data_IF_012105991233
#
_entry.id   IF_012105991233
#
_cell.length_a   1.000
_cell.length_b   1.000
_cell.length_c   1.000
_cell.angle_alpha   90.00
_cell.angle_beta   90.00
_cell.angle_gamma   90.00
#
_symmetry.space_group_name_H-M   'P 1'
#
loop_
_entity.id
_entity.type
_entity.pdbx_description
1 polymer ?
#
# COMPACT_ATOMS: atom_id res chain seq x y z
N UNK A 1 16.90 2.81 -12.03
CA UNK A 1 16.46 4.43 -11.78
C UNK A 1 16.36 5.19 -13.16
N UNK A 2 15.71 4.40 -13.88
CA UNK A 2 15.22 4.26 -15.63
C UNK A 2 13.52 5.44 -15.22
N UNK A 3 12.72 5.02 -14.33
CA UNK A 3 11.76 5.41 -14.10
C UNK A 3 11.44 7.30 -13.35
N UNK A 4 12.77 7.32 -12.40
CA UNK A 4 13.02 8.23 -12.08
C UNK A 4 13.55 9.59 -12.97
N UNK A 5 14.53 8.82 -14.10
CA UNK A 5 15.08 9.76 -14.79
C UNK A 5 13.75 10.13 -15.80
N UNK A 6 12.98 9.38 -16.23
CA UNK A 6 11.66 9.93 -17.19
C UNK A 6 11.16 10.20 -16.02
N UNK A 7 10.82 11.10 -15.29
CA UNK A 7 9.44 11.88 -14.27
C UNK A 7 10.90 12.69 -14.20
N UNK A 8 11.91 13.20 -13.74
CA UNK A 8 12.83 14.37 -13.73
C UNK A 8 12.98 14.64 -15.14
N UNK A 9 13.10 14.30 -15.99
CA UNK A 9 13.11 14.99 -17.78
C UNK A 9 11.80 15.36 -18.09
N UNK A 10 10.44 15.15 -17.61
CA UNK A 10 9.13 15.96 -17.84
C UNK A 10 9.40 17.34 -16.63
N UNK A 11 10.31 17.36 -16.22
CA UNK A 11 10.07 18.55 -14.60
C UNK A 11 9.64 18.32 -13.28
N UNK A 12 9.05 16.76 -13.40
CA UNK A 12 8.21 16.13 -12.74
C UNK A 12 9.49 15.90 -11.50
N UNK A 13 8.81 16.42 -9.89
CA UNK A 13 9.92 16.21 -8.52
C UNK A 13 8.99 14.94 -8.10
N UNK A 14 9.83 13.49 -8.14
CA UNK A 14 9.53 12.72 -7.65
C UNK A 14 9.47 12.59 -6.08
N UNK A 15 8.71 11.98 -5.32
CA UNK A 15 9.10 11.19 -3.89
C UNK A 15 8.68 9.82 -3.85
N UNK A 16 9.96 9.34 -3.27
CA UNK A 16 10.13 7.80 -3.23
C UNK A 16 9.42 7.27 -1.90
N UNK A 17 8.74 6.35 -2.14
CA UNK A 17 8.15 5.61 -0.80
C UNK A 17 8.18 4.54 -0.67
N UNK A 18 8.86 3.99 0.39
CA UNK A 18 9.08 2.73 0.80
C UNK A 18 8.48 1.97 2.00
N UNK A 19 8.17 0.52 1.92
CA UNK A 19 7.59 0.19 2.94
C UNK A 19 8.49 -0.23 4.41
N UNK A 20 8.18 -0.20 5.36
CA UNK A 20 8.90 -0.23 6.02
C UNK A 20 8.56 -1.38 7.17
N UNK A 21 7.69 -1.30 8.69
CA UNK A 21 7.37 -2.75 9.51
C UNK A 21 6.37 -3.27 8.73
N UNK A 22 6.15 -4.21 9.27
CA UNK A 22 5.48 -5.74 8.98
C UNK A 22 3.71 -4.76 9.82
N UNK A 23 2.94 -5.02 9.17
CA UNK A 23 1.79 -4.68 9.93
C UNK A 23 0.96 -5.89 9.94
N UNK A 24 -0.18 -5.56 11.36
CA UNK A 24 -0.59 -6.86 11.93
C UNK A 24 -1.84 -7.43 11.32
N UNK A 25 -2.25 -6.12 10.79
CA UNK A 25 -3.80 -6.67 9.93
C UNK A 25 -3.26 -7.65 9.08
N UNK A 26 -2.29 -7.81 8.31
CA UNK A 26 -1.80 -8.01 7.17
C UNK A 26 -0.72 -9.46 7.55
N UNK A 27 -0.53 -10.03 8.52
CA UNK A 27 -0.16 -11.11 9.07
C UNK A 27 0.13 -11.98 8.53
N UNK A 28 -1.91 -12.58 7.99
CA UNK A 28 -1.91 -13.65 7.52
C UNK A 28 -1.66 -13.67 5.87
N UNK A 29 -1.79 -12.55 5.54
CA UNK A 29 -1.46 -12.36 3.96
C UNK A 29 0.26 -12.55 3.30
N UNK A 30 0.81 -11.91 4.31
CA UNK A 30 2.29 -12.00 4.53
C UNK A 30 2.99 -13.77 4.75
N UNK A 31 2.45 -13.88 5.82
CA UNK A 31 2.87 -15.56 6.00
C UNK A 31 2.02 -16.42 4.61
N UNK A 32 1.41 -16.57 3.84
CA UNK A 32 1.18 -17.13 2.82
C UNK A 32 2.22 -16.60 1.87
N UNK A 33 2.20 -15.58 1.56
CA UNK A 33 3.53 -15.26 0.67
C UNK A 33 4.88 -15.63 0.93
N UNK A 34 5.41 -15.78 1.98
CA UNK A 34 6.42 -16.13 2.46
C UNK A 34 6.27 -17.89 2.42
N UNK A 35 5.31 -18.38 2.66
CA UNK A 35 5.12 -19.65 2.25
C UNK A 35 5.35 -20.48 0.48
N UNK A 36 4.35 -19.48 -0.24
CA UNK A 36 4.58 -19.37 -1.41
C UNK A 36 5.76 -19.52 -1.97
N UNK A 37 6.42 -18.20 -1.42
CA UNK A 37 7.80 -17.84 -1.25
C UNK A 37 9.28 -18.92 -1.47
N UNK A 38 9.19 -19.71 -0.19
CA UNK A 38 9.92 -21.11 0.35
C UNK A 38 9.18 -22.10 -0.74
N UNK A 39 8.36 -22.95 -1.10
CA UNK A 39 7.56 -23.55 -1.84
C UNK A 39 8.08 -23.33 -3.31
N UNK A 40 8.12 -22.23 -3.71
CA UNK A 40 9.16 -21.86 -4.60
C UNK A 40 10.59 -22.51 -5.41
N UNK A 41 10.96 -21.68 -4.11
CA UNK A 41 12.64 -21.80 -4.07
C UNK A 41 12.92 -23.09 -4.09
N UNK A 42 12.23 -24.01 -3.02
CA UNK A 42 12.43 -25.30 -3.21
C UNK A 42 12.03 -26.05 -4.61
N UNK A 43 11.06 -25.63 -5.19
CA UNK A 43 10.94 -26.22 -6.51
C UNK A 43 12.21 -26.09 -7.64
N UNK A 44 12.24 -24.17 -7.74
CA UNK A 44 13.47 -24.51 -8.69
C UNK A 44 14.58 -24.63 -8.21
N UNK A 45 14.93 -24.92 -7.23
CA UNK A 45 16.28 -26.07 -6.86
C UNK A 45 16.40 -27.49 -7.72
N UNK A 46 14.90 -28.00 -6.80
CA UNK A 46 15.17 -29.39 -7.78
C UNK A 46 15.14 -29.22 -9.54
N UNK A 47 14.53 -28.58 -9.47
CA UNK A 47 14.03 -28.34 -11.36
C UNK A 47 15.63 -28.25 -12.13
N UNK A 48 16.14 -26.81 -11.03
CA UNK A 48 17.46 -26.67 -11.50
C UNK A 48 18.74 -28.12 -11.40
N UNK A 49 18.45 -29.27 -10.42
CA UNK A 49 19.23 -30.03 -10.47
C UNK A 49 18.90 -31.06 -11.56
N UNK A 50 17.92 -31.27 -11.65
CA UNK A 50 17.33 -32.25 -12.69
C UNK A 50 17.69 -31.49 -14.50
N UNK A 51 18.48 -30.33 -14.56
CA UNK A 51 19.28 -29.95 -15.25
C UNK A 51 17.95 -28.70 -16.58
N UNK A 52 16.54 -28.40 -15.96
CA UNK A 52 15.72 -27.85 -16.36
C UNK A 52 15.48 -26.68 -15.70
N UNK A 53 16.55 -25.79 -16.62
CA UNK A 53 17.15 -24.50 -15.88
C UNK A 53 16.18 -23.21 -16.35
N UNK A 54 15.10 -23.47 -17.38
CA UNK A 54 13.89 -22.51 -18.40
C UNK A 54 13.02 -23.00 -17.00
N UNK A 55 12.52 -24.31 -16.93
CA UNK A 55 11.21 -24.28 -15.58
C UNK A 55 11.59 -23.99 -14.14
N UNK A 56 13.23 -23.89 -13.98
CA UNK A 56 13.79 -23.49 -12.34
C UNK A 56 13.18 -21.46 -12.35
N UNK A 57 13.51 -21.04 -13.52
CA UNK A 57 13.75 -19.60 -13.67
C UNK A 57 11.66 -19.41 -13.66
N UNK A 58 11.46 -19.73 -14.18
CA UNK A 58 9.85 -19.36 -13.97
C UNK A 58 9.41 -19.37 -12.02
N UNK A 59 10.03 -20.60 -11.54
CA UNK A 59 9.79 -20.61 -10.16
C UNK A 59 11.13 -19.37 -9.65
N UNK A 60 12.28 -19.24 -9.94
CA UNK A 60 13.34 -18.28 -9.56
C UNK A 60 12.15 -17.16 -9.30
N UNK A 61 11.91 -16.48 -10.15
CA UNK A 61 10.55 -15.31 -10.34
C UNK A 61 9.41 -15.48 -9.32
N UNK A 62 8.58 -16.40 -9.14
CA UNK A 62 8.14 -16.04 -8.13
C UNK A 62 8.10 -16.45 -6.50
N UNK A 63 9.58 -16.33 -6.63
CA UNK A 63 10.47 -16.18 -4.60
C UNK A 63 11.41 -15.55 -4.28
N UNK A 64 11.17 -14.30 -5.78
CA UNK A 64 11.90 -13.18 -5.58
C UNK A 64 11.24 -12.59 -3.82
N UNK A 65 12.38 -12.16 -3.03
CA UNK A 65 11.77 -11.14 -1.83
C UNK A 65 12.50 -9.91 -2.06
N UNK A 66 11.85 -8.85 -1.31
CA UNK A 66 12.58 -7.33 -1.59
C UNK A 66 12.81 -7.37 -0.28
N UNK A 67 14.27 -6.87 0.03
CA UNK A 67 14.60 -6.82 1.56
C UNK A 67 15.00 -5.96 1.48
N UNK A 68 15.50 -5.00 3.07
CA UNK A 68 15.35 -4.04 3.50
C UNK A 68 16.77 -3.29 3.14
N UNK A 69 17.82 -4.23 2.88
CA UNK A 69 18.91 -4.16 1.95
C UNK A 69 19.07 -3.37 0.49
N UNK A 70 18.64 -3.78 -0.14
CA UNK A 70 17.72 -3.73 -1.83
C UNK A 70 16.98 -2.51 -1.68
N UNK A 71 16.10 -2.91 -0.55
CA UNK A 71 15.57 -1.00 -0.72
C UNK A 71 16.71 0.30 -0.37
N UNK A 72 17.42 -0.10 0.55
CA UNK A 72 18.37 0.46 0.79
C UNK A 72 19.73 1.50 0.08
N UNK A 73 19.79 0.22 -0.94
CA UNK A 73 20.47 0.55 -2.22
C UNK A 73 19.55 1.70 -2.74
N UNK A 74 18.09 1.55 -3.28
CA UNK A 74 17.88 2.45 -4.11
C UNK A 74 17.71 4.15 -3.46
N UNK A 75 17.13 3.57 -1.97
CA UNK A 75 17.12 5.28 -1.16
C UNK A 75 18.84 5.99 -1.17
N UNK A 76 19.54 4.58 -1.17
CA UNK A 76 20.80 5.73 -1.31
C UNK A 76 21.11 6.34 -2.64
N UNK A 77 21.06 5.93 -3.77
CA UNK A 77 21.28 6.18 -5.19
C UNK A 77 20.13 7.31 -5.59
N UNK A 78 18.68 7.09 -5.03
CA UNK A 78 18.20 8.36 -5.06
C UNK A 78 18.31 9.92 -4.12
N UNK A 79 18.96 9.85 -2.64
CA UNK A 79 19.67 10.54 -2.11
C UNK A 79 21.00 11.49 -2.95
N UNK A 80 22.16 10.48 -3.63
CA UNK A 80 22.77 10.60 -4.57
C UNK A 80 22.22 11.50 -5.73
N UNK A 81 20.99 11.65 -6.02
CA UNK A 81 20.58 12.54 -7.33
C UNK A 81 19.66 13.25 -6.61
N UNK A 82 19.23 13.70 -5.28
CA UNK A 82 18.25 14.66 -4.39
C UNK A 82 16.98 14.29 -4.87
N UNK A 83 16.64 13.06 -4.56
CA UNK A 83 15.22 12.88 -4.63
C UNK A 83 15.08 12.07 -3.03
N UNK A 84 14.19 13.30 -2.81
CA UNK A 84 13.12 13.32 -1.50
C UNK A 84 12.65 11.33 -1.57
N UNK A 85 13.23 10.84 -0.14
CA UNK A 85 12.72 9.81 0.03
C UNK A 85 12.11 9.57 1.46
N UNK A 86 10.89 8.80 1.68
CA UNK A 86 10.51 8.63 3.18
C UNK A 86 10.05 7.51 3.28
N UNK A 87 10.70 6.27 3.54
CA UNK A 87 10.12 5.17 4.51
C UNK A 87 9.10 5.12 4.81
N UNK A 88 7.62 4.53 4.80
CA UNK A 88 6.39 4.27 5.87
C UNK A 88 6.85 3.98 7.29
N UNK A 89 6.15 3.88 7.96
CA UNK A 89 6.17 3.59 9.44
C UNK A 89 5.60 1.62 9.17
N UNK A 90 4.95 1.44 8.07
CA UNK A 90 4.18 0.36 7.82
C UNK A 90 3.89 0.17 6.37
N UNK A 91 3.04 -0.03 5.73
CA UNK A 91 2.69 0.20 4.27
C UNK A 91 3.12 1.47 3.96
N UNK A 92 3.80 1.54 2.54
CA UNK A 92 3.89 2.59 1.39
C UNK A 92 2.33 3.30 1.05
N UNK A 93 1.36 2.07 1.04
CA UNK A 93 -0.04 2.44 0.56
C UNK A 93 -0.95 3.49 1.39
N UNK A 94 -0.89 3.34 2.50
CA UNK A 94 -1.51 4.35 3.72
C UNK A 94 -0.36 5.99 3.63
N UNK A 95 0.93 5.53 3.25
CA UNK A 95 1.99 6.83 3.20
C UNK A 95 1.72 7.69 1.97
N UNK A 96 1.47 6.82 1.21
CA UNK A 96 1.57 7.56 0.10
C UNK A 96 0.38 8.27 -0.47
N UNK A 97 -1.19 8.07 0.24
CA UNK A 97 -2.40 8.07 0.90
C UNK A 97 -2.52 9.19 1.31
N UNK A 98 -1.57 9.08 2.32
CA UNK A 98 -1.47 10.19 3.17
C UNK A 98 -0.54 11.42 2.58
N UNK A 99 0.14 11.73 1.74
CA UNK A 99 1.23 12.69 1.15
C UNK A 99 0.08 13.29 -0.13
N UNK A 100 -0.79 12.05 -0.70
CA UNK A 100 -1.97 12.34 -1.78
C UNK A 100 -2.94 13.49 -1.21
N UNK A 101 -3.55 13.22 -0.19
CA UNK A 101 -4.56 13.73 0.73
C UNK A 101 -4.24 14.83 1.24
N UNK A 102 -2.85 14.94 1.67
CA UNK A 102 -2.61 16.39 2.39
C UNK A 102 -1.92 17.16 1.58
N UNK A 103 -2.07 17.13 -0.39
CA UNK A 103 -1.49 17.99 -1.04
C UNK A 103 0.13 18.16 -1.06
N UNK A 104 0.54 16.75 -0.30
CA UNK A 104 2.00 17.20 -0.35
C UNK A 104 2.82 16.44 -2.02
N UNK A 105 2.01 15.48 -2.32
CA UNK A 105 1.97 14.94 -3.75
C UNK A 105 0.61 15.13 -4.57
N UNK A 106 0.44 15.34 -5.78
CA UNK A 106 -0.57 15.92 -6.65
C UNK A 106 -0.94 14.61 -7.10
N UNK A 107 -0.13 13.66 -7.26
CA UNK A 107 -0.11 12.43 -8.02
C UNK A 107 0.41 11.49 -7.33
N UNK A 108 -0.20 9.87 -7.09
CA UNK A 108 0.55 8.99 -6.73
C UNK A 108 0.91 7.85 -7.98
N UNK A 109 1.62 7.21 -8.00
CA UNK A 109 2.55 6.43 -9.37
C UNK A 109 2.18 5.04 -8.82
N UNK A 110 1.45 4.04 -9.09
CA UNK A 110 1.62 2.10 -8.23
C UNK A 110 1.15 1.60 -8.90
N UNK A 111 1.29 0.16 -8.90
CA UNK A 111 0.76 -0.71 -9.57
C UNK A 111 -0.55 -1.66 -8.54
N UNK A 112 -0.25 -1.28 -7.35
CA UNK A 112 -1.67 -1.60 -6.15
C UNK A 112 -2.71 -0.73 -6.51
N UNK A 113 -3.90 -1.97 -6.83
CA UNK A 113 -5.22 -0.73 -6.64
C UNK A 113 -5.76 -1.05 -5.42
N UNK A 114 -5.49 -1.21 -4.41
CA UNK A 114 -5.49 -1.55 -2.60
C UNK A 114 -5.67 0.37 -2.29
N UNK A 115 -4.62 1.18 -2.77
CA UNK A 115 -4.35 2.14 -2.93
C UNK A 115 -5.29 3.13 -3.24
N UNK A 116 -6.09 2.91 -3.98
CA UNK A 116 -7.68 3.38 -4.19
C UNK A 116 -8.21 3.55 -2.96
N UNK A 117 -8.55 2.26 -2.46
CA UNK A 117 -8.97 2.15 -1.23
C UNK A 117 -8.62 2.90 0.31
N UNK A 118 -7.56 3.57 0.07
CA UNK A 118 -7.27 4.28 0.98
C UNK A 118 -7.99 5.72 0.19
N UNK A 119 -8.15 6.13 -0.40
CA UNK A 119 -8.95 7.49 -1.36
C UNK A 119 -7.85 8.64 -1.72
N UNK A 120 -6.74 8.18 -2.03
CA UNK A 120 -6.24 8.61 -3.00
C UNK A 120 -7.14 9.46 -3.95
N UNK A 121 -6.69 10.71 -4.52
CA UNK A 121 -7.76 11.75 -5.55
C UNK A 121 -6.99 11.48 -6.44
N UNK A 122 -5.68 11.06 -6.95
CA UNK A 122 -5.25 11.15 -8.54
C UNK A 122 -4.29 9.81 -8.20
N UNK A 123 -4.24 9.24 -9.43
CA UNK A 123 -3.62 7.54 -8.94
C UNK A 123 -3.19 7.62 -10.49
N UNK A 124 -1.56 6.84 -10.81
CA UNK A 124 -1.36 6.84 -11.95
C UNK A 124 -0.74 5.23 -11.83
N UNK A 125 -1.70 4.15 -12.95
CA UNK A 125 -1.26 2.85 -12.65
C UNK A 125 -0.38 2.45 -14.18
N UNK A 126 0.43 1.20 -14.29
CA UNK A 126 1.02 0.77 -15.40
C UNK A 126 2.17 2.15 -15.91
N UNK A 127 2.60 2.68 -15.32
CA UNK A 127 3.86 3.66 -16.07
C UNK A 127 4.78 2.98 -16.93
N UNK A 128 4.43 3.31 -18.03
CA UNK A 128 5.62 2.62 -18.73
C UNK A 128 6.95 3.34 -19.04
N UNK A 129 7.70 2.99 -19.79
CA UNK A 129 9.32 3.73 -20.07
C UNK A 129 8.78 4.71 -20.93
N UNK A 130 7.99 5.13 -21.88
CA UNK A 130 7.82 6.58 -22.56
C UNK A 130 6.72 7.21 -21.75
N UNK A 131 6.64 7.04 -20.35
CA UNK A 131 5.25 8.12 -20.29
C UNK A 131 4.10 7.74 -19.93
N UNK A 132 3.59 6.31 -21.08
CA UNK A 132 2.13 6.01 -21.36
C UNK A 132 2.00 5.35 -19.91
N UNK A 133 0.39 5.82 -19.41
CA UNK A 133 0.02 5.09 -18.07
C UNK A 133 -1.71 4.98 -18.60
N UNK A 134 -1.88 4.86 -17.00
CA UNK A 134 -3.71 4.96 -17.01
C UNK A 134 -3.75 5.93 -15.88
N UNK A 135 -4.61 6.64 -15.69
CA UNK A 135 -5.41 7.47 -14.98
C UNK A 135 -6.44 7.06 -14.41
N UNK A 136 -6.63 7.20 -12.62
CA UNK A 136 -7.60 6.91 -12.04
C UNK A 136 -8.03 8.14 -11.33
N UNK A 137 -9.04 8.87 -11.50
CA UNK A 137 -9.51 10.21 -10.76
C UNK A 137 -10.25 9.77 -9.71
N UNK A 138 -10.17 9.92 -8.62
CA UNK A 138 -10.99 9.46 -7.45
C UNK A 138 -12.62 10.02 -7.66
N UNK A 139 -12.74 11.06 -8.32
CA UNK A 139 -14.36 11.80 -8.58
C UNK A 139 -14.79 10.98 -9.05
N UNK A 140 -14.00 10.51 -10.00
CA UNK A 140 -14.89 9.19 -11.26
C UNK A 140 -14.98 7.91 -10.89
N UNK A 141 -14.63 7.32 -9.54
CA UNK A 141 -15.15 5.85 -9.30
C UNK A 141 -16.42 5.47 -9.28
N UNK A 142 -17.31 6.61 -9.61
CA UNK A 142 -18.72 6.26 -9.39
C UNK A 142 -19.26 5.74 -10.45
N UNK A 143 -18.46 6.23 -11.68
CA UNK A 143 -18.69 6.03 -13.23
C UNK A 143 -18.17 4.91 -13.25
N UNK A 144 -17.26 4.20 -12.85
CA UNK A 144 -16.47 2.60 -13.26
C UNK A 144 -17.63 1.60 -12.42
N UNK A 145 -17.84 2.35 -11.32
CA UNK A 145 -18.79 1.65 -10.11
C UNK A 145 -20.11 1.27 -10.95
N UNK A 146 -20.89 2.18 -12.34
CA UNK A 146 -21.98 2.56 -12.84
C UNK A 146 -22.99 3.00 -11.63
N UNK A 147 -22.57 3.50 -10.68
CA UNK A 147 -23.30 3.97 -9.87
C UNK A 147 -23.96 5.52 -10.06
N UNK A 148 -24.81 5.87 -10.43
CA UNK A 148 -25.56 7.59 -10.23
C UNK A 148 -24.45 8.27 -9.18
N UNK A 149 -24.06 9.67 -9.51
CA UNK A 149 -23.42 10.65 -8.19
C UNK A 149 -23.66 10.77 -7.12
N UNK A 150 -25.00 10.83 -7.12
CA UNK A 150 -25.70 11.41 -5.68
C UNK A 150 -26.20 9.97 -4.65
N UNK A 151 -26.04 8.82 -5.11
CA UNK A 151 -26.01 7.59 -4.64
C UNK A 151 -24.73 7.03 -4.50
N UNK A 152 -23.01 7.44 -4.95
CA UNK A 152 -21.91 7.15 -3.98
C UNK A 152 -21.54 7.81 -3.08
N UNK A 153 -20.65 6.49 -2.64
CA UNK A 153 -20.05 7.39 -1.08
C UNK A 153 -18.77 6.67 -1.26
N UNK A 154 -17.52 7.03 -0.85
CA UNK A 154 -16.33 6.60 -1.03
C UNK A 154 -16.40 5.33 0.81
N UNK A 155 -17.04 5.48 1.21
CA UNK A 155 -17.19 4.32 2.29
C UNK A 155 -18.07 3.61 1.72
N UNK A 156 -19.09 3.76 0.65
CA UNK A 156 -19.68 2.44 0.34
C UNK A 156 -18.46 1.85 -0.65
N UNK A 157 -17.81 2.49 -1.65
CA UNK A 157 -16.96 1.71 -2.10
C UNK A 157 -15.92 1.05 -1.08
N UNK A 158 -15.60 1.60 -0.33
CA UNK A 158 -14.42 0.91 0.45
C UNK A 158 -14.78 -0.26 1.15
N UNK A 159 -16.01 -0.50 1.88
CA UNK A 159 -16.85 -1.61 2.34
C UNK A 159 -16.83 -2.34 1.02
N UNK A 160 -17.72 -2.11 0.02
CA UNK A 160 -17.73 -2.68 -1.33
C UNK A 160 -16.07 -3.75 -1.97
N UNK A 161 -15.03 -3.15 -1.29
CA UNK A 161 -14.14 -3.64 -2.28
C UNK A 161 -13.33 -4.48 -0.82
N UNK A 162 -13.58 -4.47 0.51
CA UNK A 162 -13.42 -5.28 1.57
C UNK A 162 -14.31 -6.39 1.74
N UNK A 163 -15.68 -6.39 1.17
CA UNK A 163 -16.22 -7.68 1.22
C UNK A 163 -15.67 -8.42 -0.27
N UNK A 164 -15.70 -7.81 -0.91
CA UNK A 164 -14.96 -8.35 -2.28
C UNK A 164 -13.49 -9.48 -1.83
N UNK A 165 -13.17 -8.99 -0.63
CA UNK A 165 -11.19 -9.71 -0.35
C UNK A 165 -10.52 -8.47 -0.82
N UNK A 166 -9.77 -8.54 0.29
CA UNK A 166 -8.60 -7.30 0.30
C UNK A 166 -7.39 -8.40 0.96
N UNK A 167 -6.60 -7.94 1.00
CA UNK A 167 -5.27 -7.78 1.98
C UNK A 167 -4.93 -8.10 3.30
N UNK A 168 -6.38 -7.26 4.03
CA UNK A 168 -6.51 -7.68 5.29
C UNK A 168 -7.67 -8.82 5.93
N UNK A 169 -8.25 -8.91 4.85
CA UNK A 169 -9.67 -9.55 5.16
C UNK A 169 -10.13 -10.46 3.53
N UNK A 170 -10.12 -12.14 3.56
CA UNK A 170 -10.02 -12.86 2.92
C UNK A 170 -11.98 -12.39 2.11
N UNK A 171 -12.35 -12.78 0.90
CA UNK A 171 -13.75 -12.56 0.82
C UNK A 171 -14.52 -13.59 1.17
N UNK A 172 -15.84 -13.61 1.18
CA UNK A 172 -16.59 -14.76 2.15
C UNK A 172 -16.65 -16.14 0.71
N UNK A 173 -16.86 -17.00 0.87
CA UNK A 173 -17.16 -18.17 -0.34
C UNK A 173 -18.19 -17.65 -1.47
N UNK A 174 -17.60 -17.28 -2.52
CA UNK A 174 -18.57 -16.68 -3.45
C UNK A 174 -19.10 -15.43 -3.39
N UNK A 175 -18.29 -14.90 -2.76
CA UNK A 175 -19.19 -13.10 -2.69
C UNK A 175 -17.80 -12.58 -3.46
N UNK A 176 -18.10 -11.84 -4.80
CA UNK A 176 -16.95 -11.06 -5.31
C UNK A 176 -17.30 -9.40 -5.08
N UNK A 177 -16.71 -9.05 -6.12
CA UNK A 177 -17.13 -7.02 -6.24
C UNK A 177 -18.50 -7.28 -7.09
N UNK A 178 -19.08 -8.20 -7.66
CA UNK A 178 -20.48 -7.78 -8.19
C UNK A 178 -21.49 -8.63 -6.79
N UNK A 179 -21.09 -8.99 -6.10
CA UNK A 179 -22.38 -9.42 -5.16
C UNK A 179 -22.02 -8.42 -3.99
N UNK A 180 -20.90 -8.17 -3.94
CA UNK A 180 -20.83 -6.91 -2.83
C UNK A 180 -21.51 -6.00 -3.79
N UNK A 181 -20.83 -5.19 -4.47
CA UNK A 181 -21.74 -4.12 -5.26
C UNK A 181 -23.36 -4.19 -4.83
N UNK A 182 -24.10 -5.21 -5.22
CA UNK A 182 -25.67 -5.34 -5.03
C UNK A 182 -25.75 -5.76 -3.57
N UNK A 183 -24.92 -5.68 -3.04
CA UNK A 183 -25.42 -5.66 -1.34
C UNK A 183 -25.48 -4.42 -0.80
N UNK A 184 -24.42 -3.74 -1.17
CA UNK A 184 -23.92 -2.20 -0.58
C UNK A 184 -25.32 -1.09 -1.44
N UNK A 185 -25.60 -1.59 -2.55
CA UNK A 185 -26.27 -0.85 -3.63
C UNK A 185 -27.66 -0.74 -3.03
N UNK A 186 -28.34 -2.14 -2.26
CA UNK A 186 -29.72 -2.03 -2.01
C UNK A 186 -29.98 -1.70 -0.33
N UNK A 187 -28.66 -1.69 0.71
CA UNK A 187 -28.33 -1.33 2.20
C UNK A 187 -28.35 -0.09 1.69
N UNK A 188 -29.30 0.35 3.23
CA UNK A 188 -29.32 2.14 3.42
C UNK A 188 -28.51 2.34 4.78
N UNK A 189 -28.86 1.09 5.84
CA UNK A 189 -28.12 1.25 7.11
C UNK A 189 -26.52 1.44 6.96
N UNK A 190 -26.17 1.76 8.11
CA UNK A 190 -25.08 2.61 8.48
C UNK A 190 -24.20 1.71 9.55
N UNK A 191 -24.69 0.95 10.00
CA UNK A 191 -24.55 -0.11 10.87
C UNK A 191 -23.96 -1.35 10.48
N UNK A 192 -22.64 -1.27 9.73
CA UNK A 192 -22.22 -2.11 8.97
C UNK A 192 -22.00 -3.70 9.72
N UNK A 193 -21.69 -3.12 10.79
CA UNK A 193 -21.62 -4.42 11.86
C UNK A 193 -22.94 -5.59 11.55
N UNK A 194 -24.10 -5.14 12.01
CA UNK A 194 -24.97 -5.46 11.86
C UNK A 194 -25.73 -5.74 10.69
N UNK A 195 -25.65 -5.07 9.43
CA UNK A 195 -26.02 -4.80 8.24
C UNK A 195 -25.40 -6.41 7.07
N UNK A 196 -24.22 -6.39 7.83
CA UNK A 196 -22.98 -8.10 7.39
C UNK A 196 -24.15 -9.56 7.66
N UNK A 197 -24.89 -9.47 8.88
CA UNK A 197 -25.33 -10.05 9.48
C UNK A 197 -26.38 -10.65 8.17
N UNK A 198 -27.57 -10.01 7.12
CA UNK A 198 -28.26 -10.07 6.44
C UNK A 198 -27.66 -10.61 5.35
N UNK A 199 -26.48 -10.26 5.05
CA UNK A 199 -25.92 -11.21 3.98
C UNK A 199 -26.50 -12.23 3.11
N UNK A 200 -26.27 -13.07 3.75
CA UNK A 200 -26.91 -13.97 3.15
C UNK A 200 -28.11 -14.20 2.69
N UNK A 201 -29.40 -13.20 3.27
CA UNK A 201 -30.66 -13.34 2.54
C UNK A 201 -31.02 -12.37 1.56
N UNK A 202 -30.45 -11.04 1.86
CA UNK A 202 -30.02 -9.97 0.83
C UNK A 202 -29.61 -10.44 -0.75
N UNK A 203 -28.57 -11.56 -0.73
CA UNK A 203 -27.98 -12.21 -1.75
C UNK A 203 -28.65 -13.44 -2.31
N UNK A 204 -29.49 -14.17 -1.43
CA UNK A 204 -30.22 -15.55 -1.90
C UNK A 204 -29.48 -16.51 -1.72
N UNK A 205 -28.41 -16.74 -0.72
CA UNK A 205 -27.35 -17.55 -0.20
C UNK A 205 -27.34 -18.48 0.84
N UNK A 206 -28.44 -19.00 1.18
CA UNK A 206 -28.91 -19.60 2.27
C UNK A 206 -27.73 -20.56 3.06
N UNK A 207 -26.89 -21.18 2.35
CA UNK A 207 -25.66 -21.57 2.93
C UNK A 207 -25.05 -21.13 3.30
N UNK A 208 -24.58 -19.15 3.25
CA UNK A 208 -23.43 -18.82 3.28
C UNK A 208 -23.66 -18.30 4.84
N UNK A 209 -22.41 -18.65 5.62
CA UNK A 209 -22.43 -17.90 6.67
C UNK A 209 -21.87 -16.94 6.72
N UNK A 210 -22.02 -15.65 7.72
CA UNK A 210 -21.43 -14.38 8.03
C UNK A 210 -21.33 -14.54 9.75
N UNK A 211 -20.06 -15.16 10.64
CA UNK A 211 -19.86 -15.28 11.64
C UNK A 211 -19.29 -14.25 12.57
N UNK A 212 -19.52 -14.03 13.96
CA UNK A 212 -19.20 -13.17 14.26
C UNK A 212 -17.85 -12.65 14.21
N UNK A 213 -17.00 -13.14 14.09
CA UNK A 213 -15.34 -12.86 13.99
C UNK A 213 -15.21 -12.62 12.45
N UNK A 214 -16.46 -12.93 11.83
CA UNK A 214 -15.76 -12.00 10.44
C UNK A 214 -16.11 -10.88 9.68
N UNK A 215 -17.77 -10.27 11.02
CA UNK A 215 -17.54 -9.26 11.30
C UNK A 215 -17.05 -8.23 11.66
N UNK A 216 -16.56 -9.10 12.77
CA UNK A 216 -15.27 -8.00 13.80
C UNK A 216 -14.15 -7.65 13.03
N UNK A 217 -13.94 -8.66 12.04
CA UNK A 217 -12.23 -8.86 11.29
C UNK A 217 -12.68 -7.33 9.98
N UNK A 218 -13.92 -7.62 9.69
CA UNK A 218 -14.51 -6.50 8.56
C UNK A 218 -14.14 -5.27 9.43
N UNK A 219 -14.57 -4.72 10.51
CA UNK A 219 -14.48 -3.52 10.85
C UNK A 219 -12.94 -3.25 11.33
N UNK A 220 -12.18 -4.06 11.52
CA UNK A 220 -10.55 -4.04 11.29
C UNK A 220 -10.26 -3.89 10.33
N UNK A 221 -10.04 -4.27 9.05
CA UNK A 221 -9.65 -4.31 8.08
C UNK A 221 -10.50 -2.53 7.51
N UNK A 222 -11.67 -2.11 8.04
CA UNK A 222 -12.28 -0.72 7.66
C UNK A 222 -10.94 0.46 8.46
N UNK A 223 -10.73 0.29 9.81
CA UNK A 223 -10.02 0.79 10.60
C UNK A 223 -8.66 0.09 10.13
N UNK A 224 -8.13 -0.51 9.81
CA UNK A 224 -6.63 -0.59 8.79
C UNK A 224 -6.61 0.55 7.73
N UNK A 225 -7.74 0.46 7.03
CA UNK A 225 -7.87 1.80 5.73
C UNK A 225 -7.72 3.24 6.38
N UNK A 226 -9.04 3.14 7.11
CA UNK A 226 -8.69 4.28 7.56
C UNK A 226 -7.45 4.89 8.63
N UNK A 227 -7.28 4.12 9.39
CA UNK A 227 -6.45 4.47 11.05
C UNK A 227 -4.74 3.72 10.87
N UNK A 228 -4.52 3.20 9.59
CA UNK A 228 -2.70 3.15 9.94
C UNK A 228 -2.35 3.85 10.19
N UNK A 229 -1.00 3.94 10.37
CA UNK A 229 0.25 4.91 11.18
C UNK A 229 0.63 5.04 9.73
N UNK A 230 0.99 6.44 9.42
CA UNK A 230 1.91 6.97 8.76
C UNK A 230 2.81 8.37 8.95
N UNK A 231 3.63 8.75 8.93
CA UNK A 231 4.61 10.06 8.90
C UNK A 231 4.25 11.20 7.99
N UNK A 232 3.93 12.27 8.93
CA UNK A 232 4.16 13.06 8.64
C UNK A 232 5.39 13.61 8.46
N UNK A 233 5.41 13.93 7.28
CA UNK A 233 7.13 14.71 7.47
C UNK A 233 7.16 16.27 7.15
N UNK A 234 6.00 16.30 7.86
CA UNK A 234 5.92 18.16 7.83
C UNK A 234 6.23 18.42 8.91
N UNK A 235 5.22 17.66 10.19
CA UNK A 235 5.38 17.94 11.50
C UNK A 235 6.40 17.20 11.92
N UNK A 236 6.74 16.18 11.50
CA UNK A 236 7.85 14.94 11.87
C UNK A 236 7.25 14.07 12.91
N UNK A 237 5.97 13.97 12.79
CA UNK A 237 5.02 12.92 13.40
C UNK A 237 4.59 11.82 13.17
N UNK A 238 4.79 10.90 13.74
CA UNK A 238 4.31 9.73 13.58
C UNK A 238 2.34 9.77 13.94
N UNK A 239 1.31 9.35 13.07
CA UNK A 239 -0.16 9.71 13.21
C UNK A 239 -0.82 8.38 12.58
N UNK A 240 -2.10 8.88 12.38
CA UNK A 240 -2.94 7.86 11.55
C UNK A 240 -3.29 8.94 10.70
N UNK A 241 -3.94 7.62 9.23
CA UNK A 241 -3.61 8.47 7.96
C UNK A 241 -5.39 9.63 8.27
N UNK A 242 -5.90 8.94 9.05
CA UNK A 242 -7.64 9.79 9.19
C UNK A 242 -7.61 10.13 10.98
N UNK A 243 -7.92 10.94 11.38
CA UNK A 243 -7.92 11.23 12.53
C UNK A 243 -8.99 10.01 13.49
N UNK A 244 -8.89 9.80 14.33
CA UNK A 244 -9.35 8.77 15.33
C UNK A 244 -10.57 9.48 16.07
N UNK A 245 -11.67 9.11 15.76
CA UNK A 245 -12.94 9.22 16.59
C UNK A 245 -12.60 9.53 17.83
N UNK A 246 -13.68 10.27 18.33
CA UNK A 246 -13.50 11.25 19.90
C UNK A 246 -13.15 10.22 21.03
N UNK A 247 -12.59 10.18 21.87
CA UNK A 247 -12.18 9.25 22.56
C UNK A 247 -11.06 8.05 22.24
N UNK A 248 -10.87 7.97 21.07
CA UNK A 248 -10.00 6.73 20.68
C UNK A 248 -9.00 6.82 20.29
N UNK A 249 -7.35 6.28 20.20
CA UNK A 249 -6.25 6.47 20.50
C UNK A 249 -5.35 5.36 19.47
N UNK A 250 -4.29 5.34 19.42
CA UNK A 250 -3.35 4.65 18.84
C UNK A 250 -3.77 3.30 19.34
N UNK A 251 -3.77 3.36 20.68
CA UNK A 251 -3.81 1.80 21.33
C UNK A 251 -5.06 1.26 21.14
N UNK A 252 -6.23 1.73 20.63
CA UNK A 252 -7.77 1.17 20.70
C UNK A 252 -7.56 0.35 19.09
N UNK A 253 -6.57 0.84 18.38
CA UNK A 253 -6.13 -0.21 16.35
C UNK A 253 -5.10 -0.62 16.89
N UNK A 254 -4.57 -1.45 17.81
CA UNK A 254 -3.07 -2.23 17.71
C UNK A 254 -2.32 -3.03 16.43
N UNK A 255 -4.18 -3.26 15.43
CA UNK A 255 -3.67 -3.69 14.29
C UNK A 255 -3.48 -2.64 13.30
N UNK A 256 -3.68 -1.86 13.24
CA UNK A 256 -3.49 -0.22 12.13
C UNK A 256 -2.36 0.13 12.50
N UNK A 257 -1.08 -0.69 13.37
CA UNK A 257 0.45 0.14 13.72
C UNK A 257 0.43 0.19 14.98
N UNK A 258 1.47 0.05 15.47
CA UNK A 258 1.68 0.41 17.07
C UNK A 258 2.72 1.27 16.75
N UNK A 259 2.00 1.95 17.91
CA UNK A 259 2.78 3.83 18.12
C UNK A 259 3.93 3.11 18.35
N UNK A 260 5.56 3.58 17.59
CA UNK A 260 7.06 3.93 18.39
C UNK A 260 7.22 4.93 18.94
N UNK A 261 6.84 6.02 18.67
CA UNK A 261 7.12 7.50 19.07
C UNK A 261 7.56 8.11 18.05
N UNK A 262 7.52 9.43 17.82
CA UNK A 262 7.57 10.23 16.74
C UNK A 262 9.40 10.05 16.41
N UNK A 263 10.15 10.21 17.54
CA UNK A 263 11.57 9.98 17.18
C UNK A 263 12.20 8.93 16.44
N UNK A 264 11.06 7.66 16.90
CA UNK A 264 11.65 6.39 16.58
C UNK A 264 11.23 5.82 14.47
N UNK A 265 9.90 6.83 14.48
CA UNK A 265 9.50 7.33 13.34
C UNK A 265 10.09 8.10 12.27
N UNK A 266 10.76 8.92 12.62
CA UNK A 266 10.93 9.97 11.91
C UNK A 266 12.65 9.50 11.80
N UNK A 267 13.33 8.61 12.26
CA UNK A 267 14.51 7.39 12.16
C UNK A 267 14.29 6.70 11.14
N UNK A 268 13.03 5.76 11.61
CA UNK A 268 12.44 4.81 10.42
C UNK A 268 12.18 5.60 9.11
N UNK A 269 11.62 6.58 8.86
CA UNK A 269 11.09 7.97 7.73
C UNK A 269 12.22 8.04 7.23
N UNK A 270 13.36 8.20 7.44
CA UNK A 270 14.77 8.69 7.33
C UNK A 270 15.40 7.48 6.44
N UNK A 271 14.85 6.59 6.64
CA UNK A 271 15.86 4.83 6.61
C UNK A 271 17.12 4.75 7.26
N UNK A 272 17.11 5.50 8.17
CA UNK A 272 18.30 5.30 9.50
C UNK A 272 18.03 3.88 9.94
N UNK A 273 16.90 3.68 10.17
CA UNK A 273 16.79 2.21 11.07
C UNK A 273 16.33 0.85 10.14
N UNK A 274 17.14 0.30 10.33
CA UNK A 274 16.57 -1.43 9.57
C UNK A 274 14.92 -1.57 9.85
N UNK A 275 14.09 -1.66 9.22
CA UNK A 275 12.76 -2.01 10.07
C UNK A 275 12.52 -3.35 10.04
N UNK A 276 13.29 -4.10 9.56
CA UNK A 276 13.32 -5.28 10.42
C UNK A 276 13.80 -5.93 11.55
N UNK A 277 15.30 -5.36 11.69
CA UNK A 277 16.01 -5.57 12.72
C UNK A 277 15.94 -4.71 13.73
N UNK A 278 15.58 -3.48 13.35
CA UNK A 278 15.14 -2.44 14.51
C UNK A 278 16.63 -1.82 14.27
N UNK A 279 17.80 -2.21 13.81
CA UNK A 279 19.46 -1.58 13.92
C UNK A 279 19.14 -0.25 13.66
N UNK A 280 19.80 0.59 13.79
CA UNK A 280 20.72 1.78 13.15
C UNK A 280 21.84 1.15 12.16
N UNK A 281 21.14 1.73 10.83
CA UNK A 281 22.01 1.38 9.64
C UNK A 281 22.58 2.62 8.94
N UNK A 282 22.12 3.94 8.62
CA UNK A 282 22.37 5.17 8.53
C UNK A 282 22.44 6.20 9.68
N UNK A 283 23.07 7.51 9.23
CA UNK A 283 22.93 8.52 10.04
C UNK A 283 22.27 9.86 8.90
N UNK A 284 21.53 9.58 8.17
CA UNK A 284 21.41 10.54 7.46
C UNK A 284 20.37 11.88 7.69
N UNK A 285 20.49 13.12 8.00
CA UNK A 285 19.95 14.43 7.94
C UNK A 285 20.18 15.27 7.34
N UNK A 286 18.44 15.16 6.50
CA UNK A 286 18.18 16.20 5.85
C UNK A 286 18.25 17.87 5.76
N UNK A 287 18.73 18.22 7.34
CA UNK A 287 19.21 19.41 7.49
C UNK A 287 20.75 19.95 7.05
N UNK A 288 21.69 18.68 7.55
CA UNK A 288 22.89 18.98 6.88
C UNK A 288 23.28 18.27 5.79
N UNK A 289 22.52 17.60 4.90
CA UNK A 289 22.44 17.06 3.82
C UNK A 289 23.03 18.34 2.27
N UNK A 290 24.01 17.88 1.66
CA UNK A 290 24.67 18.65 0.74
C UNK A 290 24.24 17.84 -0.25
N UNK A 291 23.48 17.60 -1.25
CA UNK A 291 23.47 17.00 -2.39
C UNK A 291 25.10 17.54 -3.45
N UNK A 292 25.71 16.22 -3.92
CA UNK A 292 26.32 16.73 -4.85
C UNK A 292 25.59 17.17 -6.22
N UNK A 293 26.48 18.27 -6.19
CA UNK A 293 26.07 19.48 -7.93
C UNK A 293 26.60 18.47 -8.37
N UNK A 294 24.81 17.79 -9.64
CA UNK A 294 25.72 16.84 -10.56
C UNK A 294 25.39 18.41 -11.68
N UNK A 295 27.22 17.70 -12.14
CA UNK A 295 27.07 19.18 -13.17
C UNK A 295 26.60 18.39 -13.87
N UNK A 296 25.38 19.38 -15.36
CA UNK A 296 24.33 19.14 -15.98
C UNK A 296 25.20 18.92 -17.18
N UNK A 297 26.29 18.52 -17.09
CA UNK A 297 27.27 17.62 -18.51
C UNK A 297 27.17 16.21 -18.44
N UNK A 298 27.06 15.36 -17.45
CA UNK A 298 27.15 13.73 -17.18
C UNK A 298 25.80 13.24 -17.36
N UNK A 299 24.51 14.00 -18.12
CA UNK A 299 23.14 12.90 -17.89
C UNK A 299 23.01 13.15 -19.42
N UNK A 300 24.01 13.20 -20.27
CA UNK A 300 23.87 13.10 -21.60
C UNK A 300 24.28 11.93 -22.69
N UNK A 301 25.26 11.27 -22.17
CA UNK A 301 26.40 10.18 -22.97
C UNK A 301 26.18 9.20 -22.34
N UNK A 302 24.85 8.67 -21.83
CA UNK A 302 24.34 7.03 -21.90
C UNK A 302 23.27 6.91 -22.33
N UNK A 303 22.59 7.45 -23.28
CA UNK A 303 21.19 6.69 -23.85
C UNK A 303 21.57 6.81 -25.44
N UNK A 304 22.39 5.17 -25.91
CA UNK A 304 22.51 4.54 -26.81
C UNK A 304 21.81 3.27 -26.57
#
# INVERSE_FOLDING_TARGET
MKQVSLLLSHGIKPIMVFDGCHLPSKAVTETKRRENREKNRKQAKELLRQGRAREALEHFRRCVEVTSEMAFEVISACRARNIDVVVAPYEADAQLAFLNLKGIAQVVITEDSDLIVFGCKSTLFKLDSNGGCVFVDHEKLHLAMNIPRDKFSFEKFRNITILSGCDYLPSLPGIGLVKACKFFSVTANTDIYNVLSKLPSYLNMPNLEVTQEYREKFMQAINTFLYQLVFDPISQTLRPLSDYPDGMGPNDYPYAGKFVGHERARQIALGNVNVQTGEVVDHFDPEIFKAKSSNSSELNENIC
#
